data_IF_481925340290
#
_entry.id   IF_481925340290
#
_cell.length_a   1.000
_cell.length_b   1.000
_cell.length_c   1.000
_cell.angle_alpha   90.00
_cell.angle_beta   90.00
_cell.angle_gamma   90.00
#
_symmetry.space_group_name_H-M   'P 1'
#
loop_
_entity.id
_entity.type
_entity.pdbx_description
1 polymer ?
#
# COMPACT_ATOMS: atom_id res chain seq x y z
N UNK A 1 8.15 -7.49 8.08
CA UNK A 1 7.20 -7.57 7.41
C UNK A 1 7.42 -8.66 5.55
N UNK A 2 8.07 -7.73 4.98
CA UNK A 2 8.85 -7.87 3.59
C UNK A 2 9.20 -9.03 3.53
N UNK A 3 10.46 -8.99 4.52
CA UNK A 3 11.29 -10.29 5.24
C UNK A 3 10.90 -11.56 5.47
N UNK A 4 9.71 -11.50 5.75
CA UNK A 4 8.56 -12.64 6.20
C UNK A 4 7.46 -12.85 5.63
N UNK A 5 7.66 -12.14 3.97
CA UNK A 5 6.33 -12.66 2.98
C UNK A 5 6.80 -13.90 2.52
N UNK A 6 5.31 -15.07 2.27
CA UNK A 6 5.57 -16.43 1.92
C UNK A 6 5.37 -15.72 0.10
N UNK A 7 5.30 -17.10 -0.51
CA UNK A 7 5.00 -17.22 -1.85
C UNK A 7 3.25 -16.72 -2.23
N UNK A 8 2.45 -16.29 -3.31
CA UNK A 8 1.14 -16.61 -3.13
C UNK A 8 1.14 -17.93 -3.37
N UNK A 9 -0.43 -17.89 -2.73
CA UNK A 9 -0.98 -19.00 -2.10
C UNK A 9 -0.23 -20.03 -0.81
N UNK A 10 0.82 -20.05 -0.43
CA UNK A 10 1.42 -21.04 0.56
C UNK A 10 0.70 -20.42 1.90
N UNK A 11 -0.42 -19.57 2.11
CA UNK A 11 -1.29 -18.96 3.31
C UNK A 11 -0.37 -18.49 4.47
N UNK A 12 0.71 -17.96 3.97
CA UNK A 12 1.43 -17.28 5.15
C UNK A 12 0.61 -15.54 5.16
N UNK A 13 -0.33 -15.08 4.86
CA UNK A 13 -1.22 -14.04 5.22
C UNK A 13 -2.49 -14.71 6.10
N UNK A 14 -2.02 -15.89 5.98
CA UNK A 14 -3.67 -16.12 7.33
C UNK A 14 -3.36 -15.33 8.85
N UNK A 15 -4.57 -15.26 9.26
CA UNK A 15 -4.24 -14.21 10.63
C UNK A 15 -3.61 -14.92 11.63
N UNK A 16 -3.60 -16.18 12.02
CA UNK A 16 -2.61 -16.71 12.95
C UNK A 16 -1.06 -16.50 12.78
N UNK A 17 -0.73 -16.57 11.47
CA UNK A 17 0.84 -16.50 10.88
C UNK A 17 1.35 -14.92 10.64
N UNK A 18 -0.10 -13.95 10.43
CA UNK A 18 0.54 -12.54 10.36
C UNK A 18 0.67 -12.45 12.32
N UNK A 19 -0.04 -12.67 12.97
CA UNK A 19 0.07 -12.38 14.52
C UNK A 19 1.60 -13.59 14.71
N UNK A 20 2.07 -14.29 14.39
CA UNK A 20 3.28 -14.91 15.04
C UNK A 20 3.95 -13.91 13.99
N UNK A 21 4.39 -13.06 13.12
CA UNK A 21 4.93 -12.82 12.16
C UNK A 21 4.79 -11.42 13.39
N UNK A 22 4.06 -10.81 13.90
CA UNK A 22 4.05 -9.66 14.96
C UNK A 22 4.99 -10.01 15.92
N UNK A 23 4.46 -10.62 16.61
CA UNK A 23 5.57 -10.88 17.94
C UNK A 23 6.69 -11.49 17.51
N UNK A 24 7.36 -11.14 16.18
CA UNK A 24 8.60 -11.10 15.94
C UNK A 24 9.05 -9.47 16.09
N UNK A 25 7.84 -8.66 15.64
CA UNK A 25 8.33 -7.17 15.93
C UNK A 25 8.85 -6.52 16.99
N UNK A 26 10.32 -6.01 17.10
CA UNK A 26 10.10 -5.61 18.86
C UNK A 26 9.11 -3.87 18.74
N UNK A 27 8.34 -3.87 19.55
CA UNK A 27 7.83 -3.12 20.25
C UNK A 27 6.13 -3.09 19.58
N UNK A 28 5.94 -4.09 19.27
CA UNK A 28 4.66 -4.47 18.80
C UNK A 28 4.24 -5.52 19.36
N UNK A 29 2.93 -5.22 20.53
CA UNK A 29 2.01 -6.71 21.13
C UNK A 29 0.72 -7.07 19.79
N UNK A 30 0.95 -8.16 19.59
CA UNK A 30 0.38 -9.17 18.56
C UNK A 30 -1.15 -9.51 19.78
N UNK A 31 -1.24 -9.45 20.70
CA UNK A 31 -2.88 -9.62 21.20
C UNK A 31 -3.82 -8.21 21.26
N UNK A 32 -2.68 -6.96 21.54
CA UNK A 32 -3.23 -5.69 20.63
C UNK A 32 -3.95 -5.62 20.01
N UNK A 33 -2.69 -6.12 18.97
CA UNK A 33 -2.95 -6.05 17.55
C UNK A 33 -4.18 -6.63 17.10
N UNK A 34 -4.42 -8.33 17.84
CA UNK A 34 -5.41 -9.10 17.44
C UNK A 34 -7.07 -8.38 17.79
N UNK A 35 -7.28 -7.32 19.19
CA UNK A 35 -7.88 -6.90 19.62
C UNK A 35 -8.30 -5.92 19.08
N UNK A 36 -7.58 -5.22 18.54
CA UNK A 36 -7.59 -3.77 17.46
C UNK A 36 -8.29 -4.40 15.98
N UNK A 37 -8.13 -5.34 14.95
CA UNK A 37 -8.31 -5.79 14.36
C UNK A 37 -9.88 -6.44 14.39
N UNK A 38 -10.15 -7.10 15.68
CA UNK A 38 -11.77 -7.58 16.20
C UNK A 38 -12.51 -6.26 16.24
N UNK A 39 -11.94 -5.31 16.91
CA UNK A 39 -13.05 -4.13 17.44
C UNK A 39 -13.29 -3.06 16.01
N UNK A 40 -12.49 -3.36 14.72
CA UNK A 40 -12.00 -2.49 14.06
C UNK A 40 -12.32 -2.63 13.09
N UNK A 41 -13.09 -4.19 12.75
CA UNK A 41 -12.66 -4.99 11.55
C UNK A 41 -13.85 -4.17 10.21
N UNK A 42 -14.90 -4.16 10.90
CA UNK A 42 -15.26 -3.29 9.46
C UNK A 42 -14.95 -2.03 9.18
N UNK A 43 -14.85 -1.03 9.83
CA UNK A 43 -13.90 0.37 9.54
C UNK A 43 -12.10 -0.37 8.83
N UNK A 44 -11.88 -0.94 9.36
CA UNK A 44 -10.44 -1.06 8.40
C UNK A 44 -10.83 -1.85 7.18
N UNK A 45 -12.23 -2.89 6.77
CA UNK A 45 -12.58 -2.89 5.27
C UNK A 45 -12.87 -2.25 4.84
N UNK A 46 -14.36 -1.08 5.57
CA UNK A 46 -14.07 0.19 5.13
C UNK A 46 -12.67 0.68 3.87
N UNK A 47 -11.63 1.59 4.77
CA UNK A 47 -11.15 1.80 4.34
C UNK A 47 -10.42 1.32 3.43
N UNK A 48 -9.99 0.02 3.28
CA UNK A 48 -9.29 -0.66 2.48
C UNK A 48 -10.03 -1.43 1.10
N UNK A 49 -11.38 -1.14 1.08
CA UNK A 49 -12.54 -0.82 0.00
C UNK A 49 -12.49 0.11 -0.42
N UNK A 50 -12.01 1.65 -0.16
CA UNK A 50 -12.16 3.21 -0.34
C UNK A 50 -10.36 3.38 -1.43
N UNK A 51 -9.35 2.45 -0.71
CA UNK A 51 -8.18 2.48 -1.03
C UNK A 51 -8.49 1.88 -2.68
N UNK A 52 -8.56 0.62 -2.57
CA UNK A 52 -9.59 -0.38 -4.16
C UNK A 52 -9.97 0.55 -4.98
N UNK A 53 -11.05 1.22 -4.23
CA UNK A 53 -12.02 2.36 -5.52
C UNK A 53 -10.76 2.99 -5.74
N UNK A 54 -10.01 4.13 -4.90
CA UNK A 54 -9.30 4.78 -5.79
C UNK A 54 -7.96 4.59 -6.31
N UNK A 55 -7.87 3.48 -6.21
CA UNK A 55 -6.33 2.31 -7.73
C UNK A 55 -7.41 2.15 -8.84
N UNK A 56 -8.58 1.98 -8.79
CA UNK A 56 -9.50 1.64 -9.96
C UNK A 56 -9.71 3.13 -10.59
N UNK A 57 -10.01 3.78 -9.67
CA UNK A 57 -10.54 5.16 -10.35
C UNK A 57 -9.15 5.93 -11.05
N UNK A 58 -8.28 6.05 -10.44
CA UNK A 58 -6.96 6.38 -10.82
C UNK A 58 -6.27 5.57 -12.03
N UNK A 59 -7.16 4.39 -12.31
CA UNK A 59 -6.69 3.66 -13.30
C UNK A 59 -5.76 2.81 -13.30
N UNK A 60 -4.87 2.50 -11.48
CA UNK A 60 -3.87 1.75 -11.33
C UNK A 60 -3.97 0.44 -11.55
N UNK A 61 -3.27 -0.27 -12.03
CA UNK A 61 -3.22 -1.92 -12.87
C UNK A 61 -2.24 -2.27 -12.33
N UNK A 62 -1.09 -2.03 -11.33
CA UNK A 62 -0.24 -3.25 -10.38
C UNK A 62 0.53 -2.24 -9.69
N UNK A 63 1.50 -3.17 -8.50
CA UNK A 63 2.49 -2.32 -7.64
C UNK A 63 3.64 -2.84 -7.51
N UNK A 64 5.08 -1.64 -7.59
CA UNK A 64 4.21 -0.45 -6.62
C UNK A 64 3.50 0.47 -7.59
N UNK A 65 3.23 1.51 -7.20
CA UNK A 65 2.41 2.56 -8.45
C UNK A 65 2.55 3.59 -7.48
N UNK A 66 3.13 4.92 -8.15
CA UNK A 66 3.02 6.49 -7.31
C UNK A 66 2.32 7.56 -7.75
N UNK A 67 1.69 8.13 -7.15
CA UNK A 67 0.77 9.12 -7.17
C UNK A 67 1.92 10.64 -7.23
N UNK A 68 1.97 11.51 -8.41
CA UNK A 68 3.06 12.68 -8.44
C UNK A 68 1.52 13.90 -8.24
N UNK A 69 2.32 14.55 -7.33
CA UNK A 69 1.57 15.78 -7.07
C UNK A 69 2.21 17.14 -7.19
N UNK A 70 1.98 18.19 -7.93
CA UNK A 70 2.89 19.80 -7.83
C UNK A 70 1.72 20.04 -6.89
N UNK A 71 2.39 20.28 -6.21
CA UNK A 71 1.79 21.18 -4.42
C UNK A 71 1.33 22.85 -4.78
N UNK A 72 2.03 23.15 -6.07
CA UNK A 72 1.93 24.15 -6.76
C UNK A 72 0.25 25.11 -7.23
N UNK A 73 -0.17 23.32 -8.03
CA UNK A 73 -0.74 23.70 -8.74
C UNK A 73 -1.70 22.69 -8.10
N UNK A 74 -2.94 22.25 -9.20
CA UNK A 74 -3.80 20.52 -8.70
C UNK A 74 -3.41 19.85 -9.75
N UNK A 75 -2.27 20.30 -10.47
CA UNK A 75 -2.11 18.65 -11.49
C UNK A 75 -1.75 17.91 -10.75
N UNK A 76 -1.69 16.33 -11.70
CA UNK A 76 -1.33 15.68 -10.88
C UNK A 76 -0.57 14.24 -12.11
N UNK A 77 0.33 13.75 -11.93
CA UNK A 77 0.11 12.38 -12.49
C UNK A 77 0.40 10.96 -12.04
N UNK A 78 0.82 9.77 -12.93
CA UNK A 78 1.19 8.72 -11.96
C UNK A 78 2.46 7.71 -12.69
N UNK A 79 2.61 7.14 -12.14
CA UNK A 79 3.96 6.38 -12.59
C UNK A 79 3.56 4.45 -11.87
N UNK A 80 3.40 3.69 -13.02
CA UNK A 80 3.02 2.34 -12.54
C UNK A 80 4.18 2.02 -12.38
N UNK A 81 4.59 0.70 -11.51
CA UNK A 81 5.99 0.08 -11.32
C UNK A 81 6.92 0.44 -10.74
N UNK A 82 7.89 -0.54 -10.54
CA UNK A 82 9.18 -0.37 -9.93
C UNK A 82 10.42 0.43 -10.82
N UNK A 83 9.64 2.03 -11.15
CA UNK A 83 10.43 2.29 -12.42
C UNK A 83 11.75 2.89 -12.10
N UNK A 84 13.03 2.84 -13.20
CA UNK A 84 14.33 3.59 -12.53
C UNK A 84 13.91 5.09 -12.66
N UNK A 85 14.71 5.57 -11.62
CA UNK A 85 14.81 7.09 -11.36
C UNK A 85 14.76 7.86 -12.66
N UNK A 86 15.47 7.87 -14.11
CA UNK A 86 15.34 8.55 -15.21
C UNK A 86 13.78 8.39 -15.36
N UNK A 87 12.61 7.67 -15.53
CA UNK A 87 11.51 7.64 -15.39
C UNK A 87 10.94 8.29 -14.46
N UNK A 88 11.35 8.16 -12.93
CA UNK A 88 10.44 9.31 -12.28
C UNK A 88 10.95 10.88 -12.74
N UNK A 89 12.41 10.90 -13.36
CA UNK A 89 12.41 12.70 -13.97
C UNK A 89 11.45 12.71 -15.10
N UNK A 90 11.02 12.16 -15.82
CA UNK A 90 10.15 11.95 -16.99
C UNK A 90 8.76 12.62 -16.56
N UNK A 91 8.18 11.97 -15.68
CA UNK A 91 7.40 11.71 -14.99
C UNK A 91 7.13 13.21 -14.29
N UNK A 92 8.51 13.72 -12.98
CA UNK A 92 8.07 14.78 -12.97
C UNK A 92 8.10 16.42 -13.59
N UNK A 93 8.80 16.38 -14.97
CA UNK A 93 8.70 16.95 -15.73
C UNK A 93 7.42 17.67 -16.93
N UNK A 94 6.75 15.83 -16.66
CA UNK A 94 5.47 16.16 -17.19
C UNK A 94 4.24 16.58 -16.85
N UNK A 95 4.37 16.60 -15.21
CA UNK A 95 3.27 16.76 -13.97
C UNK A 95 3.40 18.56 -14.77
N UNK A 96 4.64 19.04 -14.41
CA UNK A 96 5.14 20.11 -14.28
C UNK A 96 3.98 21.56 -15.10
N UNK A 97 4.51 20.31 -16.37
CA UNK A 97 4.44 21.41 -17.82
C UNK A 97 2.69 20.87 -18.29
N UNK A 98 2.28 19.90 -17.27
CA UNK A 98 1.02 19.81 -18.00
C UNK A 98 -0.43 20.83 -17.63
#
# INVERSE_FOLDING_TARGET
MFDKQGKENSRWAQRSNLLEITDTVQGVDATAVASCMKRNKDAVRASIDDDIKASETNGIRGTPAFIIVDRKSTKAGKLVGAQPYSLFKKAFKKVDNA
#
